data_IF_681904494625
#
_entry.id   IF_681904494625
#
_cell.length_a   1.000
_cell.length_b   1.000
_cell.length_c   1.000
_cell.angle_alpha   90.00
_cell.angle_beta   90.00
_cell.angle_gamma   90.00
#
_symmetry.space_group_name_H-M   'P 1'
#
loop_
_entity.id
_entity.type
_entity.pdbx_description
1 polymer ?
#
# COMPACT_ATOMS: atom_id res chain seq x y z
N UNK A 1 74.11 -4.39 -9.57
CA UNK A 1 74.15 -2.75 -9.42
C UNK A 1 72.70 -2.92 -9.92
N UNK A 2 72.04 -1.68 -9.33
CA UNK A 2 71.79 -1.10 -8.01
C UNK A 2 70.39 -1.59 -7.26
N UNK A 3 70.66 -1.18 -6.01
CA UNK A 3 69.46 -1.62 -4.95
C UNK A 3 68.62 -0.03 -4.98
N UNK A 4 67.14 -0.28 -4.71
CA UNK A 4 66.52 0.80 -4.32
C UNK A 4 66.13 0.82 -2.75
N UNK A 5 66.11 1.90 -2.25
CA UNK A 5 66.18 1.56 -0.60
C UNK A 5 64.80 2.51 -0.52
N UNK A 6 64.91 1.31 0.76
CA UNK A 6 63.89 1.84 1.27
C UNK A 6 63.73 3.07 1.95
N UNK A 7 62.70 4.11 2.55
CA UNK A 7 61.88 5.11 3.41
C UNK A 7 60.93 4.80 4.11
N UNK A 8 61.23 4.32 5.34
CA UNK A 8 59.88 4.08 6.45
C UNK A 8 59.80 5.57 6.60
N UNK A 9 58.57 6.18 6.95
CA UNK A 9 58.59 7.32 7.84
C UNK A 9 57.74 6.56 9.21
N UNK A 10 57.86 7.31 10.07
CA UNK A 10 57.41 6.63 11.44
C UNK A 10 56.74 8.43 11.76
N UNK A 11 55.78 8.73 11.79
CA UNK A 11 55.40 9.57 12.56
C UNK A 11 54.46 9.30 13.93
N UNK A 12 55.39 9.80 14.79
CA UNK A 12 54.75 9.47 16.22
C UNK A 12 54.10 10.97 16.63
N UNK A 13 52.76 10.44 17.33
CA UNK A 13 52.31 12.12 17.47
C UNK A 13 50.80 11.56 19.10
N UNK A 14 51.50 12.07 20.48
CA UNK A 14 51.48 11.51 21.09
C UNK A 14 49.92 12.55 21.77
N UNK A 15 49.23 12.26 22.45
CA UNK A 15 48.35 12.74 22.63
C UNK A 15 48.09 14.46 23.66
N UNK A 16 46.57 14.82 23.47
CA UNK A 16 46.08 15.78 24.72
C UNK A 16 44.32 14.93 24.80
N UNK A 17 44.28 15.23 26.27
CA UNK A 17 42.92 15.11 26.59
C UNK A 17 42.28 15.69 26.89
N UNK A 18 40.34 15.13 26.87
CA UNK A 18 39.29 15.92 27.35
C UNK A 18 38.88 17.21 27.27
N UNK A 19 37.91 17.37 26.32
CA UNK A 19 36.45 17.69 27.25
C UNK A 19 35.49 17.18 26.93
N UNK A 20 34.42 17.27 27.61
CA UNK A 20 32.77 17.00 27.86
C UNK A 20 31.93 17.48 27.15
N UNK A 21 31.17 17.13 26.41
CA UNK A 21 29.59 18.24 26.64
C UNK A 21 29.46 19.29 26.19
N UNK A 22 28.93 19.55 24.90
CA UNK A 22 27.49 20.00 24.49
C UNK A 22 26.66 19.29 23.24
N UNK A 23 25.68 18.38 23.63
CA UNK A 23 24.49 17.82 23.16
C UNK A 23 24.19 18.62 21.70
N UNK A 24 24.04 18.21 20.82
CA UNK A 24 22.91 18.83 19.99
C UNK A 24 22.43 17.66 19.63
N UNK A 25 21.23 17.79 19.99
CA UNK A 25 19.71 16.79 19.91
C UNK A 25 19.60 16.85 18.04
N UNK A 26 20.00 16.19 17.27
CA UNK A 26 19.50 15.93 16.06
C UNK A 26 18.43 14.90 16.59
N UNK A 27 17.20 15.06 17.23
CA UNK A 27 15.97 14.09 17.24
C UNK A 27 15.22 13.75 15.97
N UNK A 28 15.97 13.19 14.92
CA UNK A 28 16.00 11.87 13.78
C UNK A 28 15.35 10.75 14.47
N UNK A 29 14.48 10.93 15.30
CA UNK A 29 13.43 9.97 15.75
C UNK A 29 13.01 9.01 14.37
N UNK A 30 14.15 8.14 13.96
CA UNK A 30 13.98 6.83 13.21
C UNK A 30 12.79 5.95 14.89
N UNK A 31 11.39 6.10 14.32
CA UNK A 31 10.08 5.55 14.76
C UNK A 31 10.17 3.88 14.20
N UNK A 32 10.85 3.01 14.52
CA UNK A 32 11.18 1.81 13.92
C UNK A 32 9.49 1.65 14.36
N UNK A 33 8.77 1.44 13.03
CA UNK A 33 7.06 1.71 12.53
C UNK A 33 7.13 -0.54 13.64
N UNK A 34 6.89 -0.19 15.00
CA UNK A 34 6.25 -1.40 15.48
C UNK A 34 6.10 -2.31 14.75
N UNK A 35 6.62 -3.73 14.73
CA UNK A 35 6.17 -4.57 14.11
C UNK A 35 4.68 -5.26 15.06
N UNK A 36 3.87 -4.60 14.96
CA UNK A 36 2.17 -5.24 15.62
C UNK A 36 1.51 -6.18 15.26
N UNK A 37 0.92 -7.10 15.97
CA UNK A 37 0.13 -8.08 14.78
C UNK A 37 -1.02 -7.14 14.60
N UNK A 38 -1.41 -7.14 13.56
CA UNK A 38 -2.45 -6.37 12.71
C UNK A 38 -3.99 -6.96 13.33
N UNK A 39 -4.84 -6.54 14.19
CA UNK A 39 -5.42 -6.83 14.83
C UNK A 39 -7.18 -7.11 14.17
N UNK A 40 -7.26 -8.23 13.12
CA UNK A 40 -8.48 -8.52 12.51
C UNK A 40 -9.53 -8.98 12.97
N UNK A 41 -9.57 -9.28 14.52
CA UNK A 41 -11.02 -9.43 14.90
C UNK A 41 -12.11 -8.70 14.94
N UNK A 42 -11.54 -7.27 14.72
CA UNK A 42 -12.92 -6.14 14.53
C UNK A 42 -13.50 -6.16 13.09
N UNK A 43 -14.10 -7.32 12.39
CA UNK A 43 -13.93 -7.38 10.96
C UNK A 43 -15.62 -8.07 11.04
N UNK A 44 -15.81 -8.74 12.39
CA UNK A 44 -17.23 -9.56 12.48
C UNK A 44 -18.14 -8.21 12.51
N UNK A 45 -17.98 -6.69 13.23
CA UNK A 45 -18.75 -5.69 13.68
C UNK A 45 -19.10 -4.92 12.11
N UNK A 46 -18.64 -4.98 10.93
CA UNK A 46 -18.95 -4.70 9.68
C UNK A 46 -20.05 -5.29 8.63
N UNK A 47 -20.34 -6.47 9.56
CA UNK A 47 -21.46 -7.47 8.71
C UNK A 47 -22.57 -6.36 8.96
N UNK A 48 -22.96 -5.48 9.68
CA UNK A 48 -24.80 -5.17 10.17
C UNK A 48 -24.87 -3.67 8.68
N UNK A 49 -23.46 -3.50 7.80
CA UNK A 49 -23.20 -2.36 6.84
C UNK A 49 -22.66 -3.00 5.70
N UNK A 50 -23.65 -3.01 4.24
CA UNK A 50 -23.20 -3.15 3.57
C UNK A 50 -22.46 -2.75 2.68
N UNK A 51 -22.44 -1.42 2.94
CA UNK A 51 -21.43 -0.24 2.47
C UNK A 51 -20.78 0.48 3.30
N UNK A 52 -19.62 1.49 3.10
CA UNK A 52 -19.41 2.35 4.25
C UNK A 52 -20.34 3.46 3.99
N UNK A 53 -20.04 4.42 4.67
CA UNK A 53 -20.96 5.69 4.43
C UNK A 53 -20.03 6.63 3.67
N UNK A 54 -18.66 6.82 3.81
CA UNK A 54 -18.11 7.77 2.61
C UNK A 54 -17.91 6.85 1.62
N UNK A 55 -18.34 5.14 0.92
CA UNK A 55 -18.81 4.93 -0.48
C UNK A 55 -20.27 5.75 -0.69
N UNK A 56 -20.74 5.46 0.03
CA UNK A 56 -22.48 5.88 -0.03
C UNK A 56 -22.46 7.70 -0.07
N UNK A 57 -21.69 8.16 0.09
CA UNK A 57 -21.67 9.66 -0.31
C UNK A 57 -21.40 10.18 -1.54
N UNK A 58 -20.18 8.83 -1.84
CA UNK A 58 -19.14 9.48 -3.00
C UNK A 58 -20.11 9.09 -4.11
N UNK A 59 -21.00 8.21 -3.95
CA UNK A 59 -22.14 8.11 -5.15
C UNK A 59 -22.65 9.22 -5.50
N UNK A 60 -22.75 10.43 -4.74
CA UNK A 60 -23.45 11.54 -5.26
C UNK A 60 -22.59 12.30 -5.87
N UNK A 61 -21.41 11.98 -5.91
CA UNK A 61 -20.34 12.85 -7.08
C UNK A 61 -20.63 12.40 -8.86
N UNK A 62 -20.91 10.98 -8.82
CA UNK A 62 -21.54 10.53 -10.03
C UNK A 62 -22.18 11.38 -10.95
N UNK A 63 -22.70 12.51 -11.17
CA UNK A 63 -23.28 13.27 -11.68
C UNK A 63 -24.53 12.27 -12.37
N UNK A 64 -24.75 11.04 -12.13
CA UNK A 64 -26.07 10.19 -12.44
C UNK A 64 -26.73 10.07 -10.74
N UNK A 65 -27.98 9.73 -11.16
CA UNK A 65 -28.70 8.88 -10.43
C UNK A 65 -28.70 7.68 -9.65
N UNK A 66 -28.18 6.92 -8.54
CA UNK A 66 -27.62 5.91 -8.46
C UNK A 66 -28.64 5.08 -7.43
N UNK A 67 -28.23 3.65 -7.65
CA UNK A 67 -28.95 3.03 -6.23
C UNK A 67 -28.40 2.01 -6.05
N UNK A 68 -28.54 1.67 -4.68
CA UNK A 68 -27.26 0.88 -4.35
C UNK A 68 -27.74 -0.15 -3.65
N UNK A 69 -27.90 -1.54 -3.84
CA UNK A 69 -28.21 -2.53 -3.31
C UNK A 69 -26.85 -3.42 -2.92
N UNK A 70 -27.35 -4.25 -1.92
CA UNK A 70 -26.13 -5.47 -1.71
C UNK A 70 -26.23 -6.38 -2.55
N UNK A 71 -24.75 -5.87 -2.90
CA UNK A 71 -24.27 -7.23 -4.35
C UNK A 71 -24.32 -5.85 -5.43
N UNK A 72 -24.68 -5.03 -5.61
CA UNK A 72 -24.81 -4.11 -7.13
C UNK A 72 -25.19 -2.68 -7.23
N UNK A 73 -25.08 -2.06 -8.06
CA UNK A 73 -25.22 -0.59 -7.96
C UNK A 73 -26.09 -0.77 -9.71
N UNK A 74 -26.97 -0.03 -9.33
CA UNK A 74 -27.78 0.69 -10.23
C UNK A 74 -27.49 2.24 -10.92
N UNK A 75 -27.12 2.58 -11.72
CA UNK A 75 -26.86 3.83 -12.13
C UNK A 75 -28.08 3.80 -13.44
N UNK A 76 -28.56 5.22 -13.61
CA UNK A 76 -29.19 5.97 -14.41
C UNK A 76 -28.88 5.80 -15.46
N UNK A 77 -29.54 4.99 -16.86
CA UNK A 77 -28.98 4.81 -18.09
C UNK A 77 -27.94 3.90 -18.44
N UNK A 78 -27.90 3.13 -17.36
CA UNK A 78 -26.36 1.58 -17.30
C UNK A 78 -27.28 0.69 -16.88
N UNK A 79 -26.53 -0.42 -17.65
CA UNK A 79 -27.05 -1.71 -16.81
C UNK A 79 -26.89 -2.25 -15.70
N UNK A 80 -27.35 -2.94 -14.32
CA UNK A 80 -27.19 -3.16 -13.27
C UNK A 80 -25.26 -3.59 -13.46
N UNK A 81 -24.79 -3.23 -12.38
CA UNK A 81 -23.17 -3.55 -11.95
C UNK A 81 -23.03 -4.74 -11.13
N UNK A 82 -22.85 -6.03 -10.74
CA UNK A 82 -22.09 -6.22 -9.65
C UNK A 82 -21.49 -5.72 -8.87
N UNK A 83 -20.91 -5.90 -7.97
CA UNK A 83 -19.40 -5.62 -7.17
C UNK A 83 -18.73 -6.55 -7.54
N UNK A 84 -17.38 -6.10 -7.56
CA UNK A 84 -16.08 -7.23 -7.55
C UNK A 84 -16.27 -8.50 -6.40
N UNK A 85 -16.33 -9.73 -6.94
CA UNK A 85 -16.28 -10.57 -5.93
C UNK A 85 -15.08 -10.99 -5.50
N UNK A 86 -13.75 -9.91 -6.31
CA UNK A 86 -12.42 -10.89 -5.67
C UNK A 86 -11.92 -9.15 -4.94
N UNK A 87 -10.96 -8.81 -4.36
CA UNK A 87 -11.01 -9.82 -3.05
C UNK A 87 -12.71 -10.24 -2.40
N UNK A 88 -12.53 -11.62 -1.26
CA UNK A 88 -13.87 -12.14 -1.42
C UNK A 88 -13.74 -11.70 0.15
N UNK A 89 -15.06 -11.17 0.84
CA UNK A 89 -15.70 -10.80 1.68
C UNK A 89 -15.24 -11.64 2.73
N UNK A 90 -14.63 -11.02 4.10
CA UNK A 90 -14.18 -11.66 5.26
C UNK A 90 -12.92 -12.63 5.12
N UNK A 91 -12.06 -12.71 3.92
CA UNK A 91 -10.95 -13.38 3.75
C UNK A 91 -9.87 -12.92 3.77
N UNK A 92 -8.81 -13.02 5.22
CA UNK A 92 -7.82 -12.35 4.77
C UNK A 92 -6.60 -12.93 3.64
N UNK A 93 -5.46 -11.82 3.32
CA UNK A 93 -4.84 -11.95 2.30
C UNK A 93 -3.57 -11.73 2.66
N UNK A 94 -2.51 -12.06 2.28
CA UNK A 94 -1.08 -11.45 2.65
C UNK A 94 -0.44 -11.42 1.17
N UNK A 95 -0.09 -10.33 1.03
CA UNK A 95 0.04 -9.98 -0.37
C UNK A 95 1.56 -9.84 -0.36
N UNK A 96 2.64 -10.22 -1.25
CA UNK A 96 4.12 -9.67 -1.03
C UNK A 96 4.64 -8.89 -2.66
N UNK A 97 5.77 -8.39 -3.19
CA UNK A 97 6.42 -7.94 -4.12
C UNK A 97 7.72 -7.05 -3.40
N UNK A 98 8.79 -7.66 -4.67
CA UNK A 98 9.84 -6.92 -4.35
C UNK A 98 9.95 -6.01 -5.85
N UNK A 99 10.61 -4.77 -5.34
CA UNK A 99 10.86 -4.30 -6.83
C UNK A 99 12.27 -3.25 -6.21
N UNK A 100 13.67 -2.96 -6.95
CA UNK A 100 14.43 -2.47 -6.58
C UNK A 100 15.39 -1.94 -4.87
N UNK A 101 14.91 -3.48 -4.62
CA UNK A 101 15.41 -3.91 -3.18
C UNK A 101 14.41 -3.04 -2.18
N UNK A 102 13.34 -2.56 -2.71
CA UNK A 102 12.21 -2.60 -1.72
C UNK A 102 11.01 -3.52 -1.59
N UNK A 103 10.69 -4.07 -0.70
CA UNK A 103 9.77 -4.85 -0.48
C UNK A 103 8.05 -4.28 0.23
N UNK A 104 7.18 -4.73 -1.02
CA UNK A 104 5.90 -4.46 -0.15
C UNK A 104 5.42 -5.48 0.35
N UNK A 105 4.81 -5.36 1.78
CA UNK A 105 3.59 -6.33 1.86
C UNK A 105 2.48 -5.91 2.26
N UNK A 106 1.70 -6.58 1.82
CA UNK A 106 0.12 -6.04 2.03
C UNK A 106 -1.07 -7.00 2.58
N UNK A 107 -1.36 -6.70 3.62
CA UNK A 107 -2.07 -7.21 4.32
C UNK A 107 -3.59 -6.74 3.84
N UNK A 108 -4.51 -7.19 3.87
CA UNK A 108 -6.09 -6.84 3.16
C UNK A 108 -6.91 -8.01 3.76
N UNK A 109 -8.26 -7.09 4.05
CA UNK A 109 -9.79 -8.16 4.22
C UNK A 109 -10.09 -7.27 3.42
N UNK A 110 -11.49 -7.69 2.98
CA UNK A 110 -12.52 -7.26 2.43
C UNK A 110 -13.34 -7.42 3.49
N UNK A 111 -14.22 -6.33 4.18
CA UNK A 111 -15.18 -5.86 5.14
C UNK A 111 -16.39 -6.00 4.43
N UNK A 112 -16.79 -5.42 3.62
CA UNK A 112 -18.04 -5.42 2.93
C UNK A 112 -17.82 -5.13 1.43
N UNK A 113 -19.30 -4.95 1.08
CA UNK A 113 -19.12 -4.73 -0.54
C UNK A 113 -18.26 -3.83 -1.44
N UNK A 114 -18.23 -2.75 -0.45
CA UNK A 114 -17.59 -0.67 -1.13
C UNK A 114 -16.08 -0.86 -0.34
N UNK A 115 -15.91 -1.42 0.61
CA UNK A 115 -14.41 -1.21 1.30
C UNK A 115 -13.44 -2.51 1.76
N UNK A 116 -12.42 -2.44 1.77
CA UNK A 116 -10.92 -3.39 2.20
C UNK A 116 -10.86 -2.18 3.06
N UNK A 117 -10.44 -3.47 4.31
CA UNK A 117 -9.22 -3.22 5.39
C UNK A 117 -7.86 -3.35 5.15
N UNK A 118 -6.95 -2.81 5.17
CA UNK A 118 -5.66 -3.13 4.82
C UNK A 118 -4.56 -2.66 5.80
N UNK A 119 -3.26 -3.17 5.79
CA UNK A 119 -2.04 -2.51 6.43
C UNK A 119 -0.79 -3.12 5.01
N UNK A 120 -0.08 -1.56 4.75
CA UNK A 120 0.68 -1.46 4.28
C UNK A 120 2.11 -1.68 4.99
N UNK A 121 3.22 -2.54 4.79
CA UNK A 121 4.47 -2.12 4.81
C UNK A 121 5.43 -2.44 4.28
N UNK A 122 6.20 -0.96 4.22
CA UNK A 122 7.54 -0.98 3.34
C UNK A 122 8.44 -1.26 3.48
N UNK A 123 9.66 -1.84 3.06
CA UNK A 123 10.61 -2.28 3.86
C UNK A 123 11.89 -2.02 2.44
N UNK A 124 12.81 -1.18 3.23
CA UNK A 124 14.00 -0.86 2.73
C UNK A 124 15.41 -1.19 3.24
N UNK A 125 16.04 -2.20 2.80
CA UNK A 125 17.17 -3.08 2.96
C UNK A 125 17.26 -3.73 3.78
N UNK A 126 15.51 -4.45 3.93
CA UNK A 126 15.36 -5.56 5.05
C UNK A 126 14.84 -5.05 6.54
N UNK A 127 14.53 -3.66 6.38
CA UNK A 127 14.09 -2.29 7.62
C UNK A 127 12.79 -2.25 6.94
N UNK A 128 11.82 -2.30 8.31
CA UNK A 128 10.53 -1.44 7.96
C UNK A 128 11.05 0.11 7.70
N UNK A 129 10.57 0.60 6.73
CA UNK A 129 10.60 1.57 6.36
C UNK A 129 9.22 2.73 6.64
N UNK A 130 8.20 1.95 6.38
CA UNK A 130 7.01 2.77 6.34
C UNK A 130 5.99 1.50 6.80
N UNK A 131 4.77 2.43 7.60
CA UNK A 131 3.68 1.30 7.80
C UNK A 131 2.57 2.16 8.00
N UNK A 132 1.30 1.70 7.05
CA UNK A 132 0.15 2.36 7.01
C UNK A 132 -1.08 1.23 6.96
N UNK A 133 -2.38 1.60 7.53
CA UNK A 133 -3.15 0.80 7.81
C UNK A 133 -4.44 1.89 7.68
N UNK A 134 -5.36 1.45 7.41
CA UNK A 134 -7.17 2.27 7.00
C UNK A 134 -8.22 1.34 6.32
N UNK A 135 -9.13 1.84 6.00
CA UNK A 135 -10.19 1.85 5.61
C UNK A 135 -10.65 2.07 3.70
N UNK A 136 -9.73 1.04 2.83
CA UNK A 136 -9.83 2.12 1.39
C UNK A 136 -11.67 1.34 0.42
N UNK A 137 -11.79 2.06 0.31
CA UNK A 137 -13.29 2.48 0.18
C UNK A 137 -13.28 2.11 -2.13
N UNK A 138 -14.11 1.41 -2.68
CA UNK A 138 -13.72 0.95 -3.90
C UNK A 138 -14.48 2.12 -4.84
N UNK A 139 -13.52 2.90 -5.99
CA UNK A 139 -14.09 4.02 -7.03
C UNK A 139 -15.20 3.61 -7.10
N UNK A 140 -16.14 4.44 -7.00
CA UNK A 140 -18.25 4.85 -7.07
C UNK A 140 -17.97 4.27 -9.27
N UNK A 141 -16.90 5.02 -9.61
CA UNK A 141 -16.64 5.08 -10.78
C UNK A 141 -16.79 3.78 -11.64
N UNK A 142 -16.45 2.16 -11.21
CA UNK A 142 -16.40 0.71 -10.92
C UNK A 142 -17.15 0.16 -11.83
N UNK A 143 -18.42 0.92 -12.25
CA UNK A 143 -19.70 0.43 -12.51
C UNK A 143 -19.27 0.97 -14.52
N UNK A 144 -18.36 1.73 -14.76
CA UNK A 144 -17.50 1.50 -15.99
C UNK A 144 -16.50 0.59 -16.14
N UNK A 145 -16.38 -0.51 -15.71
CA UNK A 145 -15.47 -1.52 -15.93
C UNK A 145 -14.47 -1.18 -15.05
N UNK A 146 -13.69 -2.67 -15.02
CA UNK A 146 -12.62 -3.24 -14.21
C UNK A 146 -11.75 -2.69 -14.91
N UNK A 147 -10.56 -2.00 -14.73
CA UNK A 147 -8.79 -1.71 -15.29
C UNK A 147 -7.94 -2.98 -15.54
N UNK A 148 -7.17 -2.83 -16.40
CA UNK A 148 -5.97 -4.36 -16.47
C UNK A 148 -4.94 -4.15 -16.08
N UNK A 149 -4.38 -4.77 -15.48
CA UNK A 149 -3.04 -4.54 -14.58
C UNK A 149 -2.78 -5.80 -15.49
N UNK A 150 -0.93 -6.33 -15.57
CA UNK A 150 -0.41 -7.08 -16.20
C UNK A 150 0.96 -7.59 -15.16
N UNK A 151 0.70 -8.71 -15.01
CA UNK A 151 1.89 -8.82 -13.65
C UNK A 151 3.18 -9.01 -14.78
N UNK A 152 3.93 -8.48 -14.08
CA UNK A 152 5.52 -8.31 -14.61
C UNK A 152 6.57 -10.17 -14.83
N UNK A 153 6.34 -10.44 -13.98
CA UNK A 153 7.35 -11.75 -13.22
C UNK A 153 6.42 -13.08 -13.86
N UNK A 154 5.16 -13.01 -14.15
CA UNK A 154 4.25 -13.93 -15.21
C UNK A 154 4.12 -13.61 -16.17
N UNK A 155 3.51 -12.49 -16.28
CA UNK A 155 3.15 -11.98 -17.63
C UNK A 155 1.56 -12.27 -17.76
N UNK A 156 0.56 -12.52 -16.46
CA UNK A 156 -0.41 -12.86 -16.68
C UNK A 156 -1.43 -11.70 -16.62
N UNK A 157 -2.24 -11.28 -17.14
CA UNK A 157 -3.14 -9.59 -17.18
C UNK A 157 -4.16 -10.48 -16.37
N UNK A 158 -4.68 -9.35 -15.44
CA UNK A 158 -6.09 -9.45 -14.65
C UNK A 158 -6.56 -8.38 -14.69
N UNK A 159 -8.12 -8.36 -14.54
CA UNK A 159 -8.59 -7.11 -14.05
C UNK A 159 -9.03 -6.59 -12.77
N UNK A 160 -8.25 -5.13 -12.74
CA UNK A 160 -8.32 -4.41 -11.18
C UNK A 160 -9.29 -3.93 -10.97
N UNK A 161 -10.06 -3.76 -9.58
CA UNK A 161 -10.76 -2.48 -9.27
C UNK A 161 -10.24 -1.67 -8.13
N UNK A 162 -10.15 -0.38 -8.83
CA UNK A 162 -9.67 0.42 -7.82
C UNK A 162 -10.49 1.18 -6.72
N UNK A 163 -9.69 0.65 -5.48
CA UNK A 163 -9.99 1.04 -4.27
C UNK A 163 -9.08 2.29 -3.59
N UNK A 164 -9.44 3.44 -2.81
CA UNK A 164 -8.75 4.12 -2.57
C UNK A 164 -8.92 4.54 -0.89
N UNK A 165 -7.87 4.80 0.06
CA UNK A 165 -7.52 5.72 1.05
C UNK A 165 -7.07 7.30 1.58
N UNK A 166 -8.04 8.19 1.47
CA UNK A 166 -7.27 9.71 2.08
C UNK A 166 -7.28 9.53 3.40
N UNK A 167 -5.71 10.14 3.92
CA UNK A 167 -5.23 10.37 5.17
C UNK A 167 -4.34 11.50 4.87
N UNK A 168 -4.85 12.40 5.71
CA UNK A 168 -3.23 13.34 5.86
C UNK A 168 -3.07 13.99 4.67
N UNK A 169 -3.46 14.49 3.80
CA UNK A 169 -3.28 14.42 2.15
C UNK A 169 -2.64 13.47 1.49
N UNK A 170 -2.71 12.09 2.12
CA UNK A 170 -1.47 11.48 1.37
C UNK A 170 -2.78 10.48 0.87
N UNK A 171 -3.46 10.28 -0.63
CA UNK A 171 -4.06 9.61 -1.29
C UNK A 171 -3.62 7.76 -1.60
N UNK A 172 -3.76 7.01 -0.96
CA UNK A 172 -3.29 5.60 -1.43
C UNK A 172 -4.57 4.92 -2.07
N UNK A 173 -3.55 3.73 -3.10
CA UNK A 173 -4.52 3.46 -4.02
C UNK A 173 -4.13 1.76 -3.97
N UNK A 174 -5.16 1.22 -4.00
CA UNK A 174 -4.97 -0.48 -4.28
C UNK A 174 -5.63 -0.56 -5.10
N UNK A 175 -4.73 -1.11 -6.47
CA UNK A 175 -5.80 -1.62 -7.47
C UNK A 175 -5.34 -3.25 -7.55
N UNK A 176 -6.81 -3.82 -7.18
CA UNK A 176 -7.24 -5.22 -6.30
C UNK A 176 -8.01 -6.29 -7.64
N UNK A 177 -7.50 -7.19 -8.07
CA UNK A 177 -7.81 -8.29 -8.67
C UNK A 177 -7.60 -9.51 -8.69
N UNK A 178 -7.95 -10.14 -9.76
CA UNK A 178 -7.10 -11.58 -9.49
C UNK A 178 -7.36 -12.12 -10.95
N UNK A 179 -6.57 -13.50 -11.16
CA UNK A 179 -6.17 -14.30 -11.99
C UNK A 179 -7.39 -15.44 -12.47
N UNK A 180 -7.70 -15.70 -13.88
CA UNK A 180 -8.53 -16.35 -13.73
C UNK A 180 -8.60 -17.77 -12.50
N UNK A 181 -7.56 -18.19 -12.09
CA UNK A 181 -7.48 -18.74 -11.09
C UNK A 181 -7.74 -18.85 -9.72
N UNK A 182 -8.33 -17.17 -9.27
CA UNK A 182 -8.67 -16.58 -8.03
C UNK A 182 -7.29 -16.50 -7.27
N UNK A 183 -6.22 -16.39 -7.91
CA UNK A 183 -5.69 -15.72 -6.92
C UNK A 183 -5.39 -13.95 -6.92
N UNK A 184 -5.52 -13.94 -6.17
CA UNK A 184 -5.29 -12.41 -5.80
C UNK A 184 -4.43 -12.08 -6.10
N UNK A 185 -4.27 -10.62 -6.65
CA UNK A 185 -3.28 -9.78 -6.97
C UNK A 185 -3.59 -7.97 -6.70
N UNK A 186 -2.91 -7.47 -6.18
CA UNK A 186 -2.68 -5.79 -6.14
C UNK A 186 -1.22 -5.26 -6.85
N UNK A 187 -1.77 -3.67 -7.15
CA UNK A 187 -0.61 -3.01 -7.22
C UNK A 187 -0.85 -1.48 -6.51
N UNK A 188 0.20 -1.38 -5.92
CA UNK A 188 -0.29 0.00 -5.49
C UNK A 188 0.31 1.38 -5.81
N UNK A 189 -0.36 2.40 -5.40
CA UNK A 189 0.28 4.29 -5.65
C UNK A 189 -0.08 4.48 -4.88
N UNK A 190 0.65 5.66 -4.45
CA UNK A 190 0.55 6.56 -3.61
C UNK A 190 1.11 8.19 -3.96
N UNK A 191 0.10 8.83 -3.60
CA UNK A 191 0.06 10.61 -3.85
C UNK A 191 0.12 11.30 -2.75
N UNK A 192 0.91 11.28 -1.75
CA UNK A 192 1.43 12.28 -0.77
C UNK A 192 2.01 13.74 -1.24
N UNK A 193 1.26 14.97 -0.10
CA UNK A 193 2.24 16.02 -0.15
C UNK A 193 3.21 15.91 0.25
N UNK A 194 4.08 14.70 0.25
CA UNK A 194 5.48 14.60 0.73
C UNK A 194 5.76 13.53 -0.40
N UNK A 195 6.58 13.69 -1.59
CA UNK A 195 6.98 13.30 -2.57
C UNK A 195 7.86 12.35 -2.40
N UNK A 196 8.60 12.47 -1.32
CA UNK A 196 9.82 11.20 -0.79
C UNK A 196 8.63 9.69 -0.40
N UNK A 197 7.23 9.91 0.13
CA UNK A 197 5.88 9.22 0.30
C UNK A 197 5.42 8.22 -0.81
N UNK A 198 5.64 9.27 -2.15
CA UNK A 198 5.03 8.39 -3.03
C UNK A 198 5.25 7.29 -3.62
N UNK A 199 4.35 6.72 -4.22
CA UNK A 199 4.85 5.40 -5.06
C UNK A 199 3.79 5.60 -6.43
N UNK A 200 4.65 5.76 -7.75
CA UNK A 200 3.78 5.51 -9.08
C UNK A 200 3.72 4.29 -8.92
N UNK A 201 2.57 3.83 -9.86
CA UNK A 201 1.93 2.48 -10.18
C UNK A 201 3.23 1.90 -10.90
N UNK A 202 3.52 2.78 -11.90
CA UNK A 202 4.96 1.90 -12.29
C UNK A 202 5.96 1.53 -11.91
N UNK A 203 6.30 1.94 -10.62
CA UNK A 203 7.29 1.79 -9.35
C UNK A 203 6.69 0.79 -8.40
N UNK A 204 5.66 0.19 -8.44
CA UNK A 204 4.80 -0.83 -7.62
C UNK A 204 5.44 -1.89 -8.06
N UNK A 205 5.36 -2.97 -7.48
CA UNK A 205 5.72 -4.69 -8.33
C UNK A 205 4.26 -4.96 -7.80
N UNK A 206 3.65 -6.25 -9.06
CA UNK A 206 2.44 -6.51 -8.38
C UNK A 206 2.68 -7.19 -7.35
N UNK A 207 1.75 -7.16 -5.84
CA UNK A 207 1.93 -8.03 -5.53
C UNK A 207 1.30 -9.51 -5.20
N UNK A 208 1.50 -10.59 -4.79
CA UNK A 208 0.83 -12.05 -4.77
C UNK A 208 0.90 -12.62 -3.13
#
# INVERSE_FOLDING_TARGET
>A
MKAIQFFLFILLVAFTACKQDAGTNSGEGDAAAAEGDFNWSDSEYYLNHPFSENFVSSIGNLGKSANVSPNKIMIDGEEPVEFPSNPAINRVYHLKGTRDNVTYKLDLVRINYSTVRFRLQIEKEGKVAENYEGDADINPAFYLGSETDTDELDAISYSANEFSYLKNACTTVLRIGGTPEGEVRARISRNCFDDSKDIALESSPTLR
#
